data_IF_587709336636
#
_entry.id   IF_587709336636
#
_cell.length_a   1.000
_cell.length_b   1.000
_cell.length_c   1.000
_cell.angle_alpha   90.00
_cell.angle_beta   90.00
_cell.angle_gamma   90.00
#
_symmetry.space_group_name_H-M   'P 1'
#
loop_
_entity.id
_entity.type
_entity.pdbx_description
1 polymer ?
#
# COMPACT_ATOMS: atom_id res chain seq x y z
N UNK A 1 -20.60 -12.29 -16.06
CA UNK A 1 -19.29 -11.44 -15.77
C UNK A 1 -19.22 -10.61 -14.97
N UNK A 2 -20.14 -9.71 -14.28
CA UNK A 2 -19.60 -8.83 -13.02
C UNK A 2 -20.16 -9.31 -11.59
N UNK A 3 -19.94 -10.68 -11.43
CA UNK A 3 -20.14 -11.29 -10.17
C UNK A 3 -18.87 -11.12 -9.69
N UNK A 4 -18.07 -11.87 -10.60
CA UNK A 4 -16.28 -12.26 -10.12
C UNK A 4 -15.44 -11.55 -9.64
N UNK A 5 -15.30 -10.18 -9.60
CA UNK A 5 -14.73 -9.10 -9.07
C UNK A 5 -15.07 -8.71 -7.31
N UNK A 6 -16.24 -9.01 -7.54
CA UNK A 6 -16.78 -9.03 -5.97
C UNK A 6 -16.19 -9.93 -4.67
N UNK A 7 -15.70 -11.26 -5.42
CA UNK A 7 -14.88 -12.45 -4.43
C UNK A 7 -13.65 -11.44 -3.62
N UNK A 8 -12.37 -11.38 -4.62
CA UNK A 8 -11.59 -11.01 -3.87
C UNK A 8 -11.57 -9.77 -2.86
N UNK A 9 -12.15 -8.81 -3.73
CA UNK A 9 -12.61 -7.59 -3.22
C UNK A 9 -13.58 -7.40 -2.12
N UNK A 10 -14.36 -8.38 -1.87
CA UNK A 10 -15.20 -8.43 -0.90
C UNK A 10 -14.32 -9.32 0.42
N UNK A 11 -13.91 -9.85 0.44
CA UNK A 11 -13.02 -10.86 0.98
C UNK A 11 -12.02 -9.44 1.81
N UNK A 12 -11.73 -8.96 0.99
CA UNK A 12 -10.40 -8.00 1.84
C UNK A 12 -11.04 -7.07 1.91
N UNK A 13 -12.23 -6.42 1.60
CA UNK A 13 -13.00 -5.04 2.51
C UNK A 13 -13.63 -5.93 3.43
N UNK A 14 -13.85 -7.14 4.16
CA UNK A 14 -14.49 -7.60 5.44
C UNK A 14 -13.41 -7.57 6.27
N UNK A 15 -12.00 -8.28 5.64
CA UNK A 15 -10.81 -8.50 7.03
C UNK A 15 -10.33 -7.15 6.89
N UNK A 16 -10.49 -6.17 5.84
CA UNK A 16 -10.05 -4.61 6.47
C UNK A 16 -10.78 -4.23 7.54
N UNK A 17 -12.30 -4.11 7.72
CA UNK A 17 -13.56 -3.77 8.34
C UNK A 17 -12.45 -4.08 9.51
N UNK A 18 -13.04 -5.80 9.62
CA UNK A 18 -12.19 -6.30 11.18
C UNK A 18 -10.83 -5.85 12.00
N UNK A 19 -9.87 -5.32 10.74
CA UNK A 19 -8.59 -4.63 11.13
C UNK A 19 -9.05 -3.57 12.02
N UNK A 20 -10.12 -2.82 11.21
CA UNK A 20 -10.45 -1.29 11.72
C UNK A 20 -10.95 -1.38 12.97
N UNK A 21 -11.98 -2.32 13.27
CA UNK A 21 -12.34 -2.68 14.26
C UNK A 21 -11.34 -3.18 15.53
N UNK A 22 -10.85 -3.99 15.24
CA UNK A 22 -10.07 -5.07 16.29
C UNK A 22 -8.76 -3.05 16.25
N UNK A 23 -8.44 -2.41 16.08
CA UNK A 23 -7.26 -1.63 15.80
C UNK A 23 -5.98 -1.84 16.64
N UNK A 24 -5.13 -2.89 15.75
CA UNK A 24 -4.09 -3.29 16.16
C UNK A 24 -3.18 -2.77 16.52
N UNK A 25 -2.19 -2.45 17.39
CA UNK A 25 -1.45 -1.90 17.85
C UNK A 25 -0.01 -2.57 17.70
N UNK A 26 0.79 -2.92 16.74
CA UNK A 26 1.67 -3.58 16.31
C UNK A 26 3.23 -2.59 16.29
N UNK A 27 4.44 -2.80 16.62
CA UNK A 27 5.50 -2.22 16.42
C UNK A 27 6.17 -1.32 15.18
N UNK A 28 5.13 -2.20 14.28
CA UNK A 28 5.45 -1.13 12.73
C UNK A 28 4.77 -0.33 12.48
N UNK A 29 3.72 -0.40 12.94
CA UNK A 29 2.29 0.65 13.36
C UNK A 29 3.08 2.05 14.22
N UNK A 30 3.66 1.68 15.30
CA UNK A 30 3.94 2.80 16.16
C UNK A 30 4.96 3.21 15.16
N UNK A 31 5.80 2.69 13.89
CA UNK A 31 7.03 3.86 13.40
C UNK A 31 6.34 4.26 12.16
N UNK A 32 5.29 3.71 11.75
CA UNK A 32 4.52 4.83 10.96
C UNK A 32 3.93 5.91 11.87
N UNK A 33 3.42 6.06 12.82
CA UNK A 33 2.33 7.13 13.49
C UNK A 33 3.58 8.06 13.75
N UNK A 34 4.65 7.51 14.55
CA UNK A 34 5.93 8.34 14.64
C UNK A 34 6.13 9.60 12.90
N UNK A 35 6.40 8.66 11.85
CA UNK A 35 7.03 9.42 10.88
C UNK A 35 6.09 10.23 10.30
N UNK A 36 4.59 9.72 10.31
CA UNK A 36 3.23 11.14 10.42
C UNK A 36 3.22 11.82 11.11
N UNK A 37 3.66 11.64 12.42
CA UNK A 37 3.97 12.87 13.25
C UNK A 37 5.17 13.87 13.12
N UNK A 38 5.90 13.19 12.72
CA UNK A 38 7.59 13.89 12.46
C UNK A 38 7.16 14.85 11.61
N UNK A 39 6.54 14.28 10.12
CA UNK A 39 6.11 14.94 9.50
C UNK A 39 4.78 16.43 9.43
N UNK A 40 4.18 15.83 10.49
CA UNK A 40 3.08 17.46 10.68
C UNK A 40 3.94 17.94 11.82
N UNK A 41 5.03 17.82 12.24
CA UNK A 41 5.39 18.79 13.15
C UNK A 41 6.68 19.53 12.44
N UNK A 42 7.83 19.20 11.52
CA UNK A 42 8.53 19.36 10.75
C UNK A 42 8.93 19.50 9.12
N UNK A 43 7.70 18.76 8.48
CA UNK A 43 7.42 18.72 7.11
C UNK A 43 8.14 17.87 6.55
N UNK A 44 9.11 17.94 5.57
CA UNK A 44 9.67 16.97 4.67
C UNK A 44 11.45 17.15 5.25
N UNK A 45 11.58 17.11 6.34
CA UNK A 45 12.95 16.65 6.89
C UNK A 45 13.88 15.41 6.72
N UNK A 46 14.68 15.48 6.22
CA UNK A 46 15.80 14.51 5.76
C UNK A 46 16.55 13.81 6.39
N UNK A 47 16.68 14.04 7.70
CA UNK A 47 17.51 13.51 9.01
C UNK A 47 16.80 13.34 10.38
N UNK A 48 16.38 12.17 11.21
CA UNK A 48 16.00 12.17 11.97
C UNK A 48 16.93 11.21 13.32
N UNK A 49 17.61 12.18 14.26
CA UNK A 49 18.52 11.84 15.25
C UNK A 49 18.15 10.59 16.64
N UNK A 50 15.82 10.38 16.39
CA UNK A 50 15.96 9.66 17.76
C UNK A 50 15.91 8.14 17.65
N UNK A 51 16.48 7.99 16.48
CA UNK A 51 16.55 6.47 15.99
C UNK A 51 18.21 5.81 15.89
N UNK A 52 18.80 5.31 16.20
CA UNK A 52 20.00 4.89 15.83
C UNK A 52 21.07 5.38 15.50
N UNK A 53 21.12 6.65 16.62
CA UNK A 53 22.11 7.61 16.54
C UNK A 53 22.18 8.28 15.20
N UNK A 54 20.77 8.50 14.58
CA UNK A 54 20.56 8.94 13.28
C UNK A 54 20.61 8.29 12.28
N UNK A 55 19.16 8.39 11.31
CA UNK A 55 18.75 8.13 9.99
C UNK A 55 18.53 9.03 9.42
N UNK A 56 18.35 8.70 7.57
CA UNK A 56 17.52 9.77 6.57
C UNK A 56 16.03 9.10 6.65
N UNK A 57 15.54 10.20 6.91
CA UNK A 57 14.21 9.92 6.69
C UNK A 57 13.72 9.15 5.01
N UNK A 58 13.93 9.96 4.19
CA UNK A 58 13.88 9.90 2.65
C UNK A 58 13.76 8.32 2.30
N UNK A 59 15.10 7.49 2.62
CA UNK A 59 15.40 6.26 2.84
C UNK A 59 13.74 5.26 2.94
N UNK A 60 13.06 5.50 4.22
CA UNK A 60 11.82 4.81 4.48
C UNK A 60 10.84 4.86 3.35
N UNK A 61 10.23 6.24 3.29
CA UNK A 61 9.35 6.38 2.10
C UNK A 61 8.99 8.30 2.49
N UNK A 62 8.90 9.40 0.97
CA UNK A 62 8.45 10.02 0.58
C UNK A 62 7.39 10.74 0.45
N UNK A 63 6.60 9.95 0.60
CA UNK A 63 4.99 10.12 0.17
C UNK A 63 3.93 9.24 1.45
N UNK A 64 4.41 8.38 2.31
CA UNK A 64 4.02 7.74 3.14
C UNK A 64 3.19 9.26 4.26
N UNK A 65 4.53 9.59 4.79
CA UNK A 65 4.25 10.80 5.64
C UNK A 65 3.22 11.88 5.53
N UNK A 66 3.46 12.31 4.29
CA UNK A 66 2.72 13.83 3.64
C UNK A 66 1.21 12.74 3.82
N UNK A 67 0.72 11.68 2.83
CA UNK A 67 -0.45 10.99 2.93
C UNK A 67 -1.16 10.87 4.14
N UNK A 68 0.22 10.35 5.20
CA UNK A 68 -0.62 9.96 6.53
C UNK A 68 -1.29 10.72 6.98
N UNK A 69 -0.15 12.11 6.96
CA UNK A 69 -0.50 13.38 7.78
C UNK A 69 -1.84 14.03 7.19
N UNK A 70 -2.25 14.10 6.04
CA UNK A 70 -3.40 15.04 5.45
C UNK A 70 -4.93 13.34 5.64
N UNK A 71 -4.62 12.47 5.66
CA UNK A 71 -5.49 11.07 4.80
C UNK A 71 -5.90 10.40 6.15
N UNK A 72 -5.12 10.36 7.21
CA UNK A 72 -4.67 9.63 8.65
C UNK A 72 -3.94 7.68 8.08
N UNK A 73 -3.27 7.49 8.85
CA UNK A 73 -2.71 6.44 8.63
C UNK A 73 -3.75 5.01 8.14
N UNK A 74 -4.40 4.78 9.03
CA UNK A 74 -5.98 3.74 8.90
C UNK A 74 -6.39 3.75 7.07
N UNK A 75 -6.71 5.18 6.54
CA UNK A 75 -6.99 5.66 5.43
C UNK A 75 -6.17 5.10 4.30
N UNK A 76 -5.05 5.48 4.31
CA UNK A 76 -3.80 5.34 3.57
C UNK A 76 -3.63 3.77 3.42
N UNK A 77 -3.48 2.84 4.70
CA UNK A 77 -3.51 1.57 4.83
C UNK A 77 -4.75 1.00 3.59
N UNK A 78 -5.64 1.43 3.99
CA UNK A 78 -6.60 0.63 3.22
C UNK A 78 -7.12 0.79 2.09
N UNK A 79 -6.63 2.03 1.40
CA UNK A 79 -6.72 2.66 0.23
C UNK A 79 -5.51 1.82 -0.37
N UNK A 80 -4.35 1.47 -0.17
CA UNK A 80 -3.16 0.79 -0.28
C UNK A 80 -3.81 -0.44 -1.12
N UNK A 81 -4.28 -1.49 0.44
CA UNK A 81 -4.69 -2.75 0.14
C UNK A 81 -5.88 -2.80 -1.18
N UNK A 82 -6.75 -1.90 -0.97
CA UNK A 82 -7.76 -1.97 -1.82
C UNK A 82 -7.26 -2.08 -3.10
N UNK A 83 -6.97 -1.12 -3.72
CA UNK A 83 -5.70 -0.57 -4.89
C UNK A 83 -5.00 -1.94 -5.38
N UNK A 84 -3.83 -2.16 -4.54
CA UNK A 84 -3.22 -3.31 -5.04
C UNK A 84 -3.62 -4.54 -5.31
N UNK A 85 -4.71 -4.54 -4.72
CA UNK A 85 -5.61 -5.91 -4.86
C UNK A 85 -6.23 -6.01 -6.13
N UNK A 86 -7.03 -4.93 -6.66
CA UNK A 86 -7.72 -4.51 -7.47
C UNK A 86 -6.98 -4.80 -9.01
N UNK A 87 -5.67 -4.10 -8.91
CA UNK A 87 -4.27 -3.52 -9.81
C UNK A 87 -3.79 -4.96 -9.77
N UNK A 88 -3.49 -5.96 -9.27
CA UNK A 88 -3.06 -7.30 -9.26
C UNK A 88 -4.03 -8.07 -9.82
N UNK A 89 -5.08 -7.87 -9.68
CA UNK A 89 -6.77 -8.78 -10.52
C UNK A 89 -6.62 -8.53 -11.71
N UNK A 90 -6.60 -7.21 -12.09
CA UNK A 90 -6.68 -6.43 -13.28
C UNK A 90 -5.30 -7.37 -14.42
N UNK A 91 -3.88 -7.62 -13.19
CA UNK A 91 -2.46 -7.58 -14.33
C UNK A 91 -2.73 -9.27 -14.11
N UNK A 92 -3.06 -10.03 -13.48
CA UNK A 92 -3.53 -11.41 -13.69
C UNK A 92 -4.14 -11.44 -14.18
N UNK A 93 -5.41 -11.19 -14.77
CA UNK A 93 -6.47 -11.45 -15.79
C UNK A 93 -5.88 -11.50 -17.07
N UNK A 94 -5.42 -10.08 -17.21
CA UNK A 94 -4.20 -9.97 -18.80
C UNK A 94 -3.30 -11.25 -19.12
N UNK A 95 -3.22 -12.09 -18.03
CA UNK A 95 -1.88 -12.78 -18.39
C UNK A 95 -2.76 -14.29 -18.26
N UNK A 96 -3.60 -14.43 -17.20
CA UNK A 96 -3.88 -15.74 -17.01
C UNK A 96 -5.65 -16.28 -17.49
N UNK A 97 -6.55 -14.84 -17.81
CA UNK A 97 -7.81 -15.00 -17.84
C UNK A 97 -8.90 -15.02 -16.75
N UNK A 98 -10.04 -15.73 -16.85
CA UNK A 98 -10.80 -15.82 -15.54
C UNK A 98 -10.25 -16.76 -14.52
N UNK A 99 -9.63 -17.49 -15.01
CA UNK A 99 -8.75 -18.37 -13.92
C UNK A 99 -7.64 -17.78 -12.75
N UNK A 100 -7.47 -16.38 -13.23
CA UNK A 100 -6.85 -15.89 -12.17
C UNK A 100 -7.54 -15.19 -10.71
N UNK A 101 -8.74 -15.40 -10.75
CA UNK A 101 -9.27 -14.77 -9.53
C UNK A 101 -9.00 -15.14 -8.24
N UNK A 102 -8.63 -16.45 -8.43
CA UNK A 102 -8.32 -17.23 -6.78
C UNK A 102 -6.89 -16.82 -6.85
N UNK A 103 -5.94 -16.47 -7.50
CA UNK A 103 -4.73 -15.64 -7.36
C UNK A 103 -4.92 -14.32 -6.87
N UNK A 104 -5.68 -13.91 -7.45
CA UNK A 104 -6.18 -12.39 -6.92
C UNK A 104 -6.57 -12.62 -5.09
N UNK A 105 -7.52 -13.36 -5.04
CA UNK A 105 -7.97 -13.69 -3.97
C UNK A 105 -6.50 -13.88 -2.67
N UNK A 106 -5.80 -14.61 -2.76
CA UNK A 106 -5.02 -15.15 -2.41
C UNK A 106 -3.51 -14.12 -2.44
N UNK A 107 -3.56 -13.10 -3.45
CA UNK A 107 -2.67 -12.15 -3.31
C UNK A 107 -3.66 -10.89 -2.62
N UNK A 108 -4.95 -10.70 -2.23
CA UNK A 108 -5.29 -9.84 -1.39
C UNK A 108 -5.18 -9.84 0.32
N UNK A 109 -5.44 -11.70 0.30
CA UNK A 109 -5.61 -12.05 1.52
C UNK A 109 -3.72 -11.78 2.22
N UNK A 110 -2.72 -12.19 1.29
CA UNK A 110 -1.01 -11.47 1.96
C UNK A 110 -0.72 -9.83 2.02
N UNK A 111 -2.02 -9.05 0.93
CA UNK A 111 -1.86 -7.94 0.97
C UNK A 111 -2.61 -7.39 2.63
N UNK A 112 -3.31 -7.88 3.09
CA UNK A 112 -4.05 -7.49 4.19
C UNK A 112 -2.68 -7.94 5.38
N UNK A 113 -2.40 -8.55 5.12
CA UNK A 113 -1.38 -9.64 6.16
C UNK A 113 -0.07 -8.14 6.52
N UNK A 114 0.42 -7.10 5.78
CA UNK A 114 1.04 -5.69 5.60
C UNK A 114 0.39 -5.05 6.68
N UNK A 115 -1.05 -4.65 6.41
CA UNK A 115 -1.87 -3.75 7.36
C UNK A 115 -1.70 -4.17 8.82
N UNK A 116 -1.91 -5.61 9.27
CA UNK A 116 -2.29 -6.21 10.39
C UNK A 116 -0.60 -6.07 10.82
N UNK A 117 0.58 -6.44 10.03
CA UNK A 117 2.18 -6.01 10.51
C UNK A 117 2.17 -4.70 11.08
N UNK A 118 1.82 -3.63 10.23
CA UNK A 118 1.54 -2.40 10.63
C UNK A 118 2.41 -1.72 9.36
N UNK A 119 2.98 -2.71 8.33
CA UNK A 119 3.80 -2.22 7.12
C UNK A 119 2.81 -1.22 6.25
N UNK A 120 2.35 0.07 6.45
CA UNK A 120 1.50 0.56 5.41
C UNK A 120 2.62 0.99 4.48
N UNK A 121 3.85 1.35 4.93
CA UNK A 121 4.57 1.96 3.53
C UNK A 121 4.70 1.14 2.67
N UNK A 122 5.14 -0.13 2.82
CA UNK A 122 5.23 -1.40 2.42
C UNK A 122 3.68 -1.61 0.92
N UNK A 123 2.73 -1.63 2.02
CA UNK A 123 1.47 -1.77 1.04
C UNK A 123 0.89 -0.65 0.24
N UNK A 124 1.47 0.69 0.30
CA UNK A 124 1.15 1.41 -0.38
C UNK A 124 2.20 1.24 -1.79
N UNK A 125 3.62 1.47 -1.48
CA UNK A 125 4.44 0.73 -2.36
C UNK A 125 4.72 -0.14 -3.41
N UNK A 126 3.74 -1.18 -2.80
CA UNK A 126 3.43 -2.15 -3.61
C UNK A 126 1.94 -1.86 -4.47
N UNK A 127 1.07 -0.66 -4.03
CA UNK A 127 0.11 -0.31 -4.88
C UNK A 127 0.52 0.48 -5.57
N UNK A 128 1.75 1.27 -5.99
CA UNK A 128 2.29 1.81 -6.86
C UNK A 128 3.21 0.71 -8.22
N UNK A 129 3.53 0.28 -7.44
CA UNK A 129 4.42 -1.31 -8.54
C UNK A 129 3.47 -1.69 -9.16
N UNK A 130 2.40 -2.32 -8.59
CA UNK A 130 1.33 -3.14 -9.38
C UNK A 130 0.63 -2.22 -10.57
N UNK A 131 0.93 -0.59 -10.12
CA UNK A 131 -0.22 0.06 -11.24
C UNK A 131 1.02 0.64 -12.19
N UNK A 132 2.35 0.96 -12.14
CA UNK A 132 3.57 0.69 -13.17
C UNK A 132 3.38 -0.31 -13.54
N UNK A 133 3.71 -1.79 -13.38
CA UNK A 133 3.49 -2.78 -13.75
C UNK A 133 2.15 -3.01 -14.65
N UNK A 134 0.99 -2.82 -14.19
CA UNK A 134 -0.35 -2.95 -15.25
C UNK A 134 0.28 -1.75 -16.45
N UNK A 135 0.76 -0.47 -16.24
CA UNK A 135 0.49 0.29 -16.84
C UNK A 135 1.81 -0.04 -18.30
N UNK A 136 2.76 -0.85 -17.81
CA UNK A 136 4.17 -1.09 -19.02
C UNK A 136 3.25 -2.17 -19.80
N UNK A 137 2.28 -2.90 -18.86
CA UNK A 137 1.59 -4.24 -19.31
C UNK A 137 0.51 -3.42 -20.65
N UNK A 138 -0.05 -2.75 -20.32
CA UNK A 138 -1.29 -2.14 -21.44
C UNK A 138 -0.24 -0.95 -22.56
N UNK A 139 1.14 -1.01 -22.53
CA UNK A 139 1.66 -0.28 -23.41
C UNK A 139 2.25 1.06 -23.05
N UNK A 140 1.78 1.12 -21.84
CA UNK A 140 1.29 2.62 -21.60
C UNK A 140 3.20 3.27 -20.73
N UNK A 141 4.04 3.14 -21.67
CA UNK A 141 5.47 2.90 -20.83
C UNK A 141 6.04 4.40 -20.33
N UNK A 142 5.76 5.06 -21.23
CA UNK A 142 6.19 6.87 -20.60
C UNK A 142 5.54 6.78 -19.15
N UNK A 143 4.02 6.30 -18.56
CA UNK A 143 4.09 6.54 -17.62
C UNK A 143 3.97 5.50 -16.78
N UNK A 144 4.41 4.38 -16.92
CA UNK A 144 5.32 3.55 -16.16
C UNK A 144 6.45 3.62 -15.09
N UNK A 145 7.09 4.22 -15.72
CA UNK A 145 8.59 5.13 -15.34
C UNK A 145 7.97 5.77 -14.19
N UNK A 146 7.24 6.94 -14.16
CA UNK A 146 7.11 8.05 -13.13
C UNK A 146 6.32 7.04 -11.92
N UNK A 147 5.33 6.44 -12.23
CA UNK A 147 3.96 5.65 -11.32
C UNK A 147 5.53 4.69 -10.48
N UNK A 148 6.50 4.14 -11.11
CA UNK A 148 7.66 3.25 -10.00
C UNK A 148 8.25 3.95 -9.52
N UNK A 149 8.64 5.24 -10.08
CA UNK A 149 9.08 5.96 -8.94
C UNK A 149 8.81 6.61 -7.94
N UNK A 150 7.55 6.60 -8.10
CA UNK A 150 6.40 6.78 -6.59
C UNK A 150 6.58 5.58 -5.99
N UNK A 151 6.97 4.57 -5.86
CA UNK A 151 7.35 3.29 -5.16
C UNK A 151 8.52 3.32 -3.77
N UNK A 152 9.33 4.21 -4.51
CA UNK A 152 10.26 4.77 -3.48
C UNK A 152 10.06 6.15 -2.68
N UNK A 153 8.59 6.44 -3.46
CA UNK A 153 8.06 7.91 -2.33
C UNK A 153 7.17 7.28 -1.44
#
# INVERSE_FOLDING_TARGET
>A
MRLAWLGPLALVGVLLVVWLIVDPHTPDLAAQVYRVGLFRRVGFAVWDEHWYAGHHLPGYSLLFGPLGALLGLRTVGVLSVLASTLLFERLARSLYGEGASWGAAMFGLAAVGDVWAGRLTFALGVAFALAAALALRRGHALWAAPVAALCAA
#
